data_IF_226864683526
#
_entry.id   IF_226864683526
#
_cell.length_a   1.000
_cell.length_b   1.000
_cell.length_c   1.000
_cell.angle_alpha   90.00
_cell.angle_beta   90.00
_cell.angle_gamma   90.00
#
_symmetry.space_group_name_H-M   'P 1'
#
loop_
_entity.id
_entity.type
_entity.pdbx_description
1 polymer ?
#
# COMPACT_ATOMS: atom_id res chain seq x y z
N UNK A 1 -17.87 29.33 79.91
CA UNK A 1 -16.51 28.54 79.84
C UNK A 1 -16.18 27.18 79.48
N UNK A 2 -17.09 26.52 79.88
CA UNK A 2 -16.99 24.69 79.42
C UNK A 2 -16.90 24.74 78.35
N UNK A 3 -17.70 25.29 77.18
CA UNK A 3 -17.84 24.75 75.59
C UNK A 3 -16.48 25.05 75.03
N UNK A 4 -16.11 26.31 75.21
CA UNK A 4 -14.55 26.97 74.91
C UNK A 4 -13.69 25.96 75.38
N UNK A 5 -13.64 25.24 76.51
CA UNK A 5 -12.62 24.65 76.87
C UNK A 5 -12.32 23.36 75.85
N UNK A 6 -13.80 22.95 76.01
CA UNK A 6 -14.03 21.54 74.83
C UNK A 6 -13.33 21.29 73.44
N UNK A 7 -13.99 23.03 73.03
CA UNK A 7 -13.87 23.30 71.58
C UNK A 7 -11.46 23.40 71.47
N UNK A 8 -11.53 23.80 72.50
CA UNK A 8 -9.63 24.14 72.51
C UNK A 8 -9.43 22.73 72.38
N UNK A 9 -9.59 21.52 73.31
CA UNK A 9 -9.35 20.33 73.58
C UNK A 9 -9.23 19.99 72.07
N UNK A 10 -10.12 19.74 71.40
CA UNK A 10 -11.05 19.13 69.83
C UNK A 10 -10.04 19.55 69.06
N UNK A 11 -9.53 21.18 68.83
CA UNK A 11 -9.06 21.32 68.11
C UNK A 11 -7.39 21.23 68.34
N UNK A 12 -6.97 20.97 69.58
CA UNK A 12 -5.44 20.74 69.92
C UNK A 12 -5.37 19.23 69.86
N UNK A 13 -6.15 18.19 69.61
CA UNK A 13 -6.48 17.15 69.16
C UNK A 13 -5.98 16.72 68.03
N UNK A 14 -6.51 17.52 67.07
CA UNK A 14 -6.91 17.43 65.30
C UNK A 14 -5.36 18.38 64.69
N UNK A 15 -4.44 19.01 65.85
CA UNK A 15 -2.89 19.27 65.70
C UNK A 15 -2.63 18.00 65.86
N UNK A 16 -2.51 16.83 67.24
CA UNK A 16 -1.88 15.86 66.91
C UNK A 16 -1.64 15.26 65.38
N UNK A 17 -0.05 15.77 65.43
CA UNK A 17 0.44 15.16 63.88
C UNK A 17 -0.47 13.53 63.90
N UNK A 18 -1.48 13.27 62.87
CA UNK A 18 -1.42 11.73 61.89
C UNK A 18 0.43 11.46 61.52
N UNK A 19 0.90 10.50 62.48
CA UNK A 19 1.80 9.95 62.00
C UNK A 19 1.76 9.43 60.77
N UNK A 20 2.48 10.68 60.00
CA UNK A 20 2.87 10.26 58.62
C UNK A 20 3.37 9.10 58.30
N UNK A 21 2.35 8.11 57.38
CA UNK A 21 2.52 6.93 57.35
C UNK A 21 3.66 6.64 56.32
N UNK A 22 4.70 6.93 56.90
CA UNK A 22 6.24 6.40 56.04
C UNK A 22 5.74 4.67 55.95
N UNK A 23 5.22 4.81 54.66
CA UNK A 23 5.40 4.11 53.71
C UNK A 23 6.46 3.04 53.41
N UNK A 24 7.09 2.76 53.69
CA UNK A 24 8.15 2.49 53.68
C UNK A 24 8.40 2.34 52.22
N UNK A 25 9.07 2.81 51.22
CA UNK A 25 9.26 3.12 50.38
C UNK A 25 9.88 1.50 49.65
N UNK A 26 8.86 0.57 48.82
CA UNK A 26 9.07 -0.53 48.49
C UNK A 26 10.30 -0.27 47.47
N UNK A 27 11.55 -1.02 48.25
CA UNK A 27 13.29 -0.66 47.30
C UNK A 27 13.09 -1.81 46.70
N UNK A 28 13.66 -2.11 45.12
CA UNK A 28 14.21 -3.23 44.92
C UNK A 28 15.40 -2.66 44.04
N UNK A 29 16.54 -4.21 44.32
CA UNK A 29 18.08 -4.04 43.76
C UNK A 29 18.44 -5.73 43.55
N UNK A 30 19.46 -5.99 42.86
CA UNK A 30 19.39 -7.33 42.64
C UNK A 30 21.01 -7.38 42.64
N UNK A 31 21.75 -8.19 42.47
CA UNK A 31 23.21 -8.58 42.82
C UNK A 31 23.94 -8.43 41.89
N UNK A 32 23.76 -8.45 41.36
CA UNK A 32 24.10 -7.92 39.33
C UNK A 32 23.35 -7.22 38.57
N UNK A 33 23.88 -6.57 37.52
CA UNK A 33 22.94 -5.78 36.06
C UNK A 33 23.30 -6.82 35.48
N UNK A 34 24.61 -7.71 34.70
CA UNK A 34 24.15 -8.47 33.73
C UNK A 34 24.71 -10.33 34.52
N UNK A 35 24.36 -11.13 33.87
CA UNK A 35 24.21 -12.15 34.28
C UNK A 35 24.93 -13.30 33.11
N UNK A 36 25.32 -14.45 33.46
CA UNK A 36 25.41 -15.31 32.28
C UNK A 36 25.23 -16.95 33.26
N UNK A 37 25.04 -17.85 32.31
CA UNK A 37 24.64 -19.30 32.63
C UNK A 37 25.70 -19.63 34.09
N UNK A 38 25.04 -20.38 34.87
CA UNK A 38 25.24 -20.84 36.24
C UNK A 38 25.34 -19.82 36.78
N UNK A 39 24.85 -18.32 37.01
CA UNK A 39 24.86 -17.30 38.07
C UNK A 39 23.57 -16.96 38.75
N UNK A 40 23.34 -16.63 39.51
CA UNK A 40 22.27 -16.61 40.98
C UNK A 40 21.94 -15.58 40.66
N UNK A 41 20.84 -14.75 40.16
CA UNK A 41 19.86 -14.14 40.58
C UNK A 41 19.18 -13.86 41.91
N UNK A 42 19.99 -12.78 42.71
CA UNK A 42 19.53 -12.86 44.00
C UNK A 42 18.97 -10.96 43.78
N UNK A 43 17.49 -11.28 44.80
CA UNK A 43 16.67 -10.18 44.19
C UNK A 43 16.56 -9.28 45.81
N UNK A 44 17.15 -8.16 46.25
CA UNK A 44 16.80 -7.95 47.76
C UNK A 44 16.34 -6.84 47.82
N UNK A 45 15.67 -6.15 49.32
CA UNK A 45 15.53 -4.86 49.28
C UNK A 45 14.60 -4.63 50.06
N UNK A 46 13.67 -3.49 50.79
CA UNK A 46 13.14 -3.11 51.60
C UNK A 46 11.31 -3.47 51.65
N UNK A 47 10.24 -4.10 52.23
CA UNK A 47 8.97 -3.53 52.32
C UNK A 47 8.20 -3.23 53.22
N UNK A 48 7.14 -3.14 53.74
CA UNK A 48 6.99 -3.26 55.20
C UNK A 48 6.94 -4.43 55.46
N UNK A 49 7.40 -4.47 57.04
CA UNK A 49 7.25 -5.79 57.82
C UNK A 49 6.45 -6.46 57.84
N UNK A 50 6.85 -7.77 57.96
CA UNK A 50 5.80 -8.99 57.63
C UNK A 50 5.01 -9.27 56.22
N UNK A 51 4.98 -8.30 55.28
CA UNK A 51 4.03 -8.22 54.30
C UNK A 51 4.59 -9.31 53.09
N UNK A 52 3.66 -9.77 52.28
CA UNK A 52 3.38 -10.75 51.18
C UNK A 52 3.94 -9.95 49.86
N UNK A 53 4.93 -10.12 49.74
CA UNK A 53 5.89 -9.59 48.10
C UNK A 53 5.72 -10.88 46.79
N UNK A 54 5.26 -10.36 45.76
CA UNK A 54 5.26 -10.87 44.79
C UNK A 54 6.25 -10.85 43.83
N UNK A 55 7.02 -11.81 43.23
CA UNK A 55 8.09 -11.61 42.63
C UNK A 55 7.96 -12.20 41.06
N UNK A 56 8.20 -11.06 40.05
CA UNK A 56 8.20 -11.80 39.03
C UNK A 56 9.30 -11.48 38.16
N UNK A 57 10.03 -12.31 37.08
CA UNK A 57 10.59 -12.22 35.86
C UNK A 57 10.41 -12.20 34.81
N UNK A 58 10.42 -11.24 33.91
CA UNK A 58 9.57 -11.28 32.32
C UNK A 58 10.97 -11.31 31.50
N UNK A 59 10.88 -12.44 30.42
CA UNK A 59 11.13 -12.37 29.57
C UNK A 59 11.72 -11.13 28.70
N UNK A 60 12.63 -11.05 27.64
CA UNK A 60 12.48 -10.28 26.63
C UNK A 60 11.32 -10.07 25.42
N UNK A 61 10.18 -11.01 25.33
CA UNK A 61 9.09 -11.04 24.82
C UNK A 61 7.88 -10.82 25.04
N UNK A 62 8.04 -10.58 26.88
CA UNK A 62 7.37 -10.07 27.77
C UNK A 62 6.49 -11.08 28.71
N UNK A 63 7.34 -12.17 28.31
CA UNK A 63 6.60 -13.53 28.64
C UNK A 63 6.76 -13.65 30.00
N UNK A 64 6.05 -14.00 31.29
CA UNK A 64 6.51 -14.48 32.50
C UNK A 64 7.52 -15.89 32.27
N UNK A 65 8.79 -15.32 32.49
CA UNK A 65 9.79 -16.53 33.08
C UNK A 65 9.77 -17.04 34.41
N UNK A 66 9.74 -16.00 35.20
CA UNK A 66 9.47 -16.68 36.65
C UNK A 66 8.46 -16.29 37.20
N UNK A 67 8.25 -16.75 38.43
CA UNK A 67 6.89 -16.44 39.56
C UNK A 67 7.27 -16.86 40.65
N UNK A 68 7.77 -16.08 41.78
CA UNK A 68 6.86 -16.55 43.32
C UNK A 68 6.61 -15.68 43.94
N UNK A 69 6.69 -16.29 45.04
CA UNK A 69 6.06 -15.19 46.45
C UNK A 69 6.75 -15.27 47.61
N UNK A 70 6.94 -14.58 48.38
CA UNK A 70 8.40 -14.35 49.65
C UNK A 70 7.50 -13.26 50.69
N UNK A 71 7.71 -13.51 51.95
CA UNK A 71 6.79 -12.39 53.32
C UNK A 71 8.56 -11.80 53.60
N UNK A 72 8.47 -10.12 53.60
CA UNK A 72 9.49 -9.79 54.59
C UNK A 72 9.98 -10.30 55.87
N UNK A 73 10.63 -9.82 56.54
CA UNK A 73 11.13 -10.06 57.46
C UNK A 73 10.62 -9.33 58.42
N UNK A 74 10.84 -9.01 59.82
CA UNK A 74 10.36 -8.31 60.91
C UNK A 74 10.81 -6.99 61.25
N UNK A 75 11.76 -6.79 60.34
CA UNK A 75 12.28 -4.93 59.80
C UNK A 75 11.71 -4.71 58.35
N UNK A 76 11.11 -5.45 57.51
CA UNK A 76 10.59 -5.24 56.31
C UNK A 76 11.54 -5.47 55.29
N UNK A 77 12.71 -6.00 55.74
CA UNK A 77 13.98 -6.93 54.78
C UNK A 77 13.88 -7.88 53.69
N UNK A 78 13.77 -7.95 52.80
CA UNK A 78 13.84 -9.38 52.13
C UNK A 78 14.80 -9.64 51.28
N UNK A 79 15.30 -10.83 51.55
CA UNK A 79 16.81 -11.58 50.44
C UNK A 79 16.51 -12.89 49.74
N UNK A 80 15.79 -12.91 48.52
CA UNK A 80 15.47 -14.10 48.00
C UNK A 80 16.14 -14.36 46.98
N UNK A 81 16.70 -16.06 47.10
CA UNK A 81 17.46 -16.04 45.40
C UNK A 81 16.23 -16.46 44.49
N UNK A 82 16.17 -16.05 43.23
CA UNK A 82 15.05 -16.05 42.12
C UNK A 82 15.08 -17.22 41.34
N UNK A 83 16.04 -17.30 40.75
CA UNK A 83 16.77 -17.99 40.13
C UNK A 83 18.34 -18.66 39.85
N UNK A 84 18.48 -19.34 39.14
CA UNK A 84 19.92 -19.92 38.49
C UNK A 84 19.83 -19.79 37.20
N UNK A 85 20.57 -19.06 36.88
CA UNK A 85 20.34 -18.69 34.76
C UNK A 85 20.40 -20.07 34.45
N UNK A 86 19.87 -20.52 33.46
CA UNK A 86 20.09 -21.72 33.01
C UNK A 86 21.25 -21.39 31.60
N UNK A 87 21.80 -22.50 30.75
CA UNK A 87 22.22 -22.46 29.50
C UNK A 87 20.95 -21.98 29.04
N UNK A 88 21.14 -21.26 27.71
CA UNK A 88 20.97 -20.53 26.67
C UNK A 88 19.87 -21.25 25.71
N UNK A 89 18.48 -21.29 25.57
CA UNK A 89 17.94 -21.77 24.92
C UNK A 89 16.42 -20.82 23.93
N UNK A 90 15.15 -21.67 23.85
CA UNK A 90 14.58 -20.91 23.07
C UNK A 90 13.59 -20.10 24.00
N UNK A 91 13.54 -21.06 25.43
CA UNK A 91 12.82 -20.72 26.86
C UNK A 91 13.53 -19.82 27.65
N UNK A 92 14.64 -19.76 27.32
CA UNK A 92 15.81 -19.14 28.17
C UNK A 92 16.69 -18.04 27.26
N UNK A 93 16.13 -17.17 26.01
CA UNK A 93 16.82 -16.56 25.51
C UNK A 93 18.04 -15.45 25.70
N UNK A 94 19.30 -14.95 25.47
CA UNK A 94 19.73 -13.96 26.13
C UNK A 94 19.14 -12.91 25.51
N UNK A 95 19.05 -11.41 25.94
CA UNK A 95 18.16 -10.36 26.02
C UNK A 95 18.63 -9.70 27.43
N UNK A 96 17.41 -8.70 27.47
CA UNK A 96 16.95 -7.77 28.36
C UNK A 96 15.49 -8.63 29.01
N UNK A 97 16.18 -8.97 30.64
CA UNK A 97 14.96 -9.47 31.24
C UNK A 97 14.80 -8.30 32.26
N UNK A 98 13.06 -7.80 32.87
CA UNK A 98 12.46 -7.09 33.86
C UNK A 98 12.60 -7.96 35.25
N UNK A 99 13.03 -7.60 35.62
CA UNK A 99 12.62 -8.07 37.49
C UNK A 99 11.37 -7.13 37.86
N UNK A 100 10.05 -7.36 38.54
CA UNK A 100 9.29 -6.73 38.80
C UNK A 100 8.93 -7.38 40.39
N UNK A 101 8.77 -6.43 41.77
CA UNK A 101 8.47 -7.23 42.76
C UNK A 101 7.28 -6.24 42.69
N UNK A 102 6.04 -6.59 43.77
CA UNK A 102 4.55 -6.07 43.53
C UNK A 102 4.13 -6.16 45.15
N UNK A 103 3.89 -5.38 46.07
CA UNK A 103 3.72 -5.44 47.58
C UNK A 103 2.24 -5.73 47.01
N UNK A 104 1.97 -6.69 47.94
CA UNK A 104 -0.28 -6.49 48.04
C UNK A 104 -0.51 -6.08 49.35
N UNK A 105 0.16 -5.42 50.22
CA UNK A 105 -0.38 -4.38 51.41
C UNK A 105 -0.26 -2.98 51.04
N UNK A 106 0.04 -2.50 50.09
CA UNK A 106 1.16 -1.24 49.47
C UNK A 106 -0.17 -0.41 48.24
N UNK A 107 -1.42 -1.10 48.59
CA UNK A 107 -2.32 -1.08 46.94
C UNK A 107 -1.67 -1.31 45.68
N UNK A 108 -0.85 -2.19 45.78
CA UNK A 108 0.18 -2.92 44.46
C UNK A 108 0.90 -1.86 43.78
N UNK A 109 1.74 -1.34 44.55
CA UNK A 109 3.03 -0.63 44.62
C UNK A 109 3.80 -1.65 43.48
N UNK A 110 4.53 -1.26 42.88
CA UNK A 110 5.65 -1.87 41.93
C UNK A 110 6.80 -1.42 41.44
N UNK A 111 7.86 -2.51 42.10
CA UNK A 111 9.21 -1.79 41.65
C UNK A 111 9.55 -2.35 40.58
N UNK A 112 10.47 -1.88 39.58
CA UNK A 112 11.44 -2.33 38.24
C UNK A 112 12.79 -2.56 38.13
N UNK A 113 13.39 -3.17 37.62
CA UNK A 113 14.53 -3.44 37.34
C UNK A 113 15.25 -4.00 36.45
N UNK A 114 15.89 -3.76 35.13
CA UNK A 114 15.99 -4.74 34.23
C UNK A 114 18.06 -4.98 34.43
N UNK A 115 17.54 -6.09 33.76
CA UNK A 115 18.87 -7.21 33.68
C UNK A 115 18.98 -7.64 32.33
N UNK A 116 20.64 -8.24 32.06
CA UNK A 116 20.67 -8.60 31.18
C UNK A 116 21.04 -10.00 31.12
N UNK A 117 20.96 -11.12 30.29
CA UNK A 117 21.39 -12.38 30.50
C UNK A 117 22.29 -12.65 29.19
N UNK A 118 23.21 -13.11 29.62
CA UNK A 118 24.52 -12.90 28.34
C UNK A 118 25.53 -14.13 28.24
N UNK A 119 26.08 -14.72 27.20
CA UNK A 119 27.22 -15.33 26.96
C UNK A 119 28.29 -14.99 28.36
N UNK A 120 28.55 -13.53 28.69
CA UNK A 120 29.59 -13.27 29.92
C UNK A 120 29.22 -12.19 30.58
N UNK A 121 29.68 -12.13 31.45
CA UNK A 121 29.37 -10.98 32.76
C UNK A 121 30.40 -10.01 32.86
N UNK A 122 31.50 -9.75 31.62
CA UNK A 122 32.25 -9.02 31.41
C UNK A 122 31.52 -7.32 31.22
N UNK A 123 31.33 -6.83 32.44
CA UNK A 123 30.69 -5.32 32.58
C UNK A 123 31.95 -4.07 31.86
N UNK A 124 31.43 -4.33 30.51
CA UNK A 124 31.32 -3.36 29.64
C UNK A 124 30.52 -2.18 30.63
N UNK A 125 31.09 -0.78 31.42
CA UNK A 125 30.50 0.14 31.91
C UNK A 125 29.65 0.79 31.15
N UNK A 126 28.64 -0.26 30.67
CA UNK A 126 27.31 0.29 30.13
C UNK A 126 25.90 0.28 30.96
N UNK A 127 25.01 1.19 30.79
CA UNK A 127 23.82 0.89 30.66
C UNK A 127 22.60 -0.66 30.28
N UNK A 128 22.69 -1.01 30.93
CA UNK A 128 21.53 -2.02 30.48
C UNK A 128 20.51 -1.35 29.69
N UNK A 129 20.27 -1.29 28.06
CA UNK A 129 19.62 -0.91 27.42
C UNK A 129 18.69 -2.01 26.62
N UNK A 130 17.38 -1.98 26.55
CA UNK A 130 16.78 -2.35 25.81
C UNK A 130 16.36 -1.88 24.41
N UNK A 131 16.91 -2.88 23.52
CA UNK A 131 16.80 -2.61 21.92
C UNK A 131 15.41 -3.02 21.45
N UNK A 132 14.89 -2.08 21.22
CA UNK A 132 12.80 -2.10 20.59
C UNK A 132 13.50 -1.95 19.39
N UNK A 133 13.08 -3.52 17.87
CA UNK A 133 13.50 -2.79 16.94
C UNK A 133 11.92 -2.85 15.59
N UNK A 134 11.37 -2.16 15.22
CA UNK A 134 10.43 -1.95 14.25
C UNK A 134 10.80 -1.82 12.95
N UNK A 135 10.16 -2.94 12.18
CA UNK A 135 10.33 -3.31 10.94
C UNK A 135 9.12 -2.66 10.16
N UNK A 136 9.08 -2.47 8.89
CA UNK A 136 7.53 -1.59 8.24
C UNK A 136 7.64 -1.92 7.14
N UNK A 137 6.45 -2.86 6.25
CA UNK A 137 6.76 -3.56 5.07
C UNK A 137 5.45 -2.73 4.24
N UNK A 138 5.83 -2.44 3.18
CA UNK A 138 4.25 -1.56 2.67
C UNK A 138 4.51 -1.76 0.94
N UNK A 139 3.90 -2.07 0.35
CA UNK A 139 4.00 -2.67 -1.44
C UNK A 139 4.97 -0.87 -2.06
N UNK A 140 5.86 -1.45 -2.93
CA UNK A 140 6.53 0.00 -3.11
C UNK A 140 5.64 0.90 -4.24
N UNK A 141 4.61 -0.01 -4.98
CA UNK A 141 3.59 0.52 -5.78
C UNK A 141 1.93 0.66 -5.74
N UNK A 142 1.36 1.72 -5.81
CA UNK A 142 -0.52 1.45 -5.45
C UNK A 142 -0.96 1.86 -6.09
N UNK A 143 -2.57 2.03 -6.15
CA UNK A 143 -3.42 2.82 -6.52
C UNK A 143 -4.39 3.39 -6.09
N UNK A 144 -4.30 4.63 -6.75
CA UNK A 144 -5.60 5.48 -6.03
C UNK A 144 -6.84 4.86 -5.22
N UNK A 145 -7.60 4.45 -4.56
CA UNK A 145 -8.85 4.37 -3.73
C UNK A 145 -8.57 2.49 -3.89
N UNK A 146 -7.42 1.80 -4.26
CA UNK A 146 -7.09 0.63 -3.80
C UNK A 146 -6.48 0.16 -2.46
N UNK A 147 -6.89 -0.57 -1.51
CA UNK A 147 -6.32 -0.66 -0.29
C UNK A 147 -5.13 -1.51 -0.29
N UNK A 148 -4.22 -1.15 0.55
CA UNK A 148 -2.75 -1.88 0.63
C UNK A 148 -2.94 -2.20 1.82
N UNK A 149 -2.38 -3.26 2.25
CA UNK A 149 -1.96 -3.75 3.05
C UNK A 149 -0.38 -3.61 3.54
N UNK A 150 -0.21 -2.70 5.40
CA UNK A 150 1.32 -2.57 5.24
C UNK A 150 1.02 -3.24 6.84
N UNK A 151 2.67 -4.20 6.75
CA UNK A 151 2.81 -4.63 7.75
C UNK A 151 4.12 -4.29 8.89
N UNK A 152 3.44 -4.69 10.03
CA UNK A 152 4.61 -4.01 10.94
C UNK A 152 5.02 -5.53 11.89
N UNK A 153 6.75 -5.36 11.87
CA UNK A 153 7.27 -6.27 13.15
C UNK A 153 7.93 -5.76 13.64
N UNK A 154 7.70 -5.85 15.46
CA UNK A 154 8.55 -5.26 16.61
C UNK A 154 9.18 -6.26 17.03
N UNK A 155 10.26 -6.08 17.49
CA UNK A 155 11.11 -7.16 18.54
C UNK A 155 11.97 -6.40 19.49
N UNK A 156 12.21 -7.15 19.96
CA UNK A 156 13.20 -6.71 21.41
C UNK A 156 14.63 -7.97 21.73
N UNK A 157 15.36 -7.18 21.64
CA UNK A 157 16.74 -8.50 21.48
C UNK A 157 16.40 -9.85 20.93
N UNK A 158 16.04 -9.27 19.79
CA UNK A 158 15.46 -10.31 18.39
C UNK A 158 14.03 -11.21 18.74
N UNK A 159 13.54 -10.78 20.06
CA UNK A 159 12.19 -11.30 19.76
C UNK A 159 11.41 -10.45 19.78
N UNK A 160 9.67 -11.54 19.02
CA UNK A 160 8.66 -10.79 19.35
C UNK A 160 8.15 -10.22 20.28
N UNK A 161 7.96 -9.04 20.38
CA UNK A 161 7.11 -8.20 21.36
C UNK A 161 5.79 -7.72 21.25
N UNK A 162 5.11 -7.29 22.15
CA UNK A 162 3.99 -6.67 22.46
C UNK A 162 2.64 -7.25 21.91
N UNK A 163 1.49 -7.45 22.90
CA UNK A 163 0.40 -8.12 22.66
C UNK A 163 -0.83 -6.83 22.09
N UNK A 164 -0.47 -5.81 23.04
CA UNK A 164 -1.97 -4.67 22.28
C UNK A 164 -1.29 -3.88 21.40
N UNK A 165 -1.39 -3.80 20.24
CA UNK A 165 -1.12 -2.96 19.36
C UNK A 165 -1.15 -1.02 19.17
N UNK A 166 -2.56 -0.95 20.27
CA UNK A 166 -3.01 0.11 20.28
C UNK A 166 -2.27 0.91 21.18
N UNK A 167 -1.46 0.22 22.44
CA UNK A 167 -0.62 0.84 23.47
C UNK A 167 1.18 0.96 22.35
N UNK A 168 1.46 -0.36 21.99
CA UNK A 168 2.68 -0.60 21.31
C UNK A 168 3.00 0.61 20.28
N UNK A 169 2.07 0.75 19.58
CA UNK A 169 2.10 1.63 17.86
C UNK A 169 0.94 3.02 17.86
N UNK A 170 0.62 3.52 19.02
CA UNK A 170 -0.80 4.20 19.19
C UNK A 170 -0.04 5.87 18.63
N UNK A 171 1.35 6.10 17.94
CA UNK A 171 1.26 7.23 17.47
C UNK A 171 1.84 7.38 16.07
N UNK A 172 1.73 5.93 15.74
CA UNK A 172 1.72 5.92 13.70
C UNK A 172 0.99 6.83 13.32
N UNK A 173 1.49 6.94 12.49
CA UNK A 173 1.00 7.72 11.11
C UNK A 173 1.52 7.44 9.35
N UNK A 174 0.67 8.08 8.79
CA UNK A 174 1.27 8.00 7.39
C UNK A 174 1.49 9.41 7.04
N UNK A 175 2.58 10.01 6.73
CA UNK A 175 2.71 11.31 5.38
C UNK A 175 1.97 11.32 4.33
N UNK A 176 1.15 12.03 3.72
CA UNK A 176 0.59 12.61 2.57
C UNK A 176 1.62 13.16 1.81
N UNK A 177 1.90 12.54 0.35
CA UNK A 177 2.59 13.69 -0.78
C UNK A 177 2.17 15.27 -0.09
N UNK A 178 0.73 15.67 0.02
CA UNK A 178 0.15 16.92 0.19
C UNK A 178 0.59 17.39 1.59
N UNK A 179 1.57 16.80 2.49
CA UNK A 179 2.30 17.23 3.83
C UNK A 179 1.80 17.27 5.01
N UNK A 180 0.21 16.48 4.98
CA UNK A 180 -0.77 16.37 5.54
C UNK A 180 -0.17 15.44 6.61
N UNK A 181 -0.36 14.80 7.60
CA UNK A 181 0.18 13.36 8.47
C UNK A 181 -1.49 12.68 8.84
N UNK A 182 -1.98 11.56 8.37
CA UNK A 182 -2.74 11.16 8.97
C UNK A 182 -2.98 9.59 9.78
N UNK A 183 -3.31 10.12 10.88
CA UNK A 183 -3.16 8.68 12.16
C UNK A 183 -3.29 7.69 12.02
N UNK A 184 -2.45 6.57 12.14
CA UNK A 184 -3.56 5.30 12.32
C UNK A 184 -3.23 4.26 13.58
N UNK A 185 -3.35 5.15 14.73
CA UNK A 185 -3.85 4.88 15.72
C UNK A 185 -4.91 3.79 16.12
N UNK A 186 -5.42 3.28 16.85
CA UNK A 186 -6.32 1.94 16.29
C UNK A 186 -6.32 1.27 15.33
N UNK A 187 -6.11 1.66 14.48
CA UNK A 187 -6.11 0.91 13.38
C UNK A 187 -5.52 -0.57 13.01
N UNK A 188 -4.56 -0.86 13.80
CA UNK A 188 -3.35 -1.95 13.56
C UNK A 188 -4.29 -3.43 14.28
N UNK A 189 -4.14 -4.54 13.13
CA UNK A 189 -4.26 -5.63 13.41
C UNK A 189 -3.50 -6.63 13.72
N UNK A 190 -3.79 -7.74 14.91
CA UNK A 190 -2.53 -8.61 15.33
C UNK A 190 -2.90 -9.54 14.54
N UNK A 191 -1.78 -9.80 13.57
CA UNK A 191 -1.77 -11.43 12.87
C UNK A 191 -0.82 -11.88 14.10
N UNK A 192 0.35 -12.00 14.82
CA UNK A 192 0.84 -12.60 15.48
C UNK A 192 1.12 -11.68 16.51
N UNK A 193 1.87 -12.38 18.01
CA UNK A 193 2.39 -11.47 18.86
C UNK A 193 3.92 -10.66 18.31
N UNK A 194 4.09 -9.29 18.24
CA UNK A 194 5.22 -8.56 17.13
C UNK A 194 4.90 -8.53 15.88
N UNK A 195 3.76 -9.39 15.14
CA UNK A 195 3.64 -9.02 13.83
C UNK A 195 2.13 -8.70 13.74
N UNK A 196 1.96 -7.12 13.14
CA UNK A 196 0.85 -6.26 12.77
C UNK A 196 0.34 -6.03 11.72
N UNK A 197 -0.72 -5.61 10.97
CA UNK A 197 -1.27 -5.22 9.57
C UNK A 197 -2.40 -3.77 9.71
N UNK A 198 -2.28 -3.18 9.17
CA UNK A 198 -3.35 -2.18 8.73
C UNK A 198 -3.64 -2.03 7.32
N UNK A 199 -4.32 -2.09 7.00
CA UNK A 199 -5.12 -1.67 5.60
C UNK A 199 -5.54 -0.42 5.48
N UNK A 200 -4.58 -0.03 4.63
CA UNK A 200 -4.86 2.03 4.37
C UNK A 200 -5.56 1.71 2.73
N UNK A 201 -5.86 2.87 2.66
CA UNK A 201 -6.74 3.32 1.10
C UNK A 201 -6.32 4.35 0.93
N UNK A 202 -4.88 4.64 -0.10
CA UNK A 202 -4.39 6.19 -0.68
C UNK A 202 -5.80 6.96 -1.37
N UNK A 203 -5.86 7.97 -0.64
CA UNK A 203 -6.88 9.37 -1.24
C UNK A 203 -6.03 10.24 -2.56
N UNK A 204 -4.75 10.29 -2.29
CA UNK A 204 -4.28 11.26 -3.26
C UNK A 204 -2.71 10.50 -4.19
N UNK A 205 -2.67 11.22 -4.86
CA UNK A 205 -1.06 9.94 -6.18
C UNK A 205 0.37 10.35 -5.86
N UNK A 206 0.81 10.02 -5.37
CA UNK A 206 2.08 10.77 -4.95
C UNK A 206 2.86 9.21 -3.92
N UNK A 207 4.05 9.83 -3.60
CA UNK A 207 4.55 8.89 -2.35
C UNK A 207 4.33 8.94 -0.68
N UNK A 208 3.27 8.56 -0.52
CA UNK A 208 2.86 8.13 1.21
C UNK A 208 4.02 7.68 1.87
N UNK A 209 4.23 7.84 3.15
CA UNK A 209 5.41 7.54 3.93
C UNK A 209 4.90 7.24 5.62
N UNK A 210 5.24 5.33 5.48
CA UNK A 210 4.13 5.36 6.76
C UNK A 210 5.38 5.09 7.73
N UNK A 211 4.86 5.95 8.39
CA UNK A 211 6.29 6.26 9.97
C UNK A 211 5.44 5.26 11.26
N UNK A 212 6.18 4.18 11.38
CA UNK A 212 5.28 3.41 12.64
C UNK A 212 6.32 3.93 13.55
N UNK A 213 5.89 4.32 14.88
CA UNK A 213 6.30 4.03 16.21
C UNK A 213 6.30 3.19 17.25
N UNK A 214 7.29 2.49 17.42
CA UNK A 214 6.46 1.79 18.88
C UNK A 214 7.44 1.83 20.06
N UNK A 215 6.82 1.78 21.00
CA UNK A 215 6.84 2.10 22.81
C UNK A 215 6.80 0.84 23.31
N UNK A 216 8.07 0.49 23.90
CA UNK A 216 7.91 -0.83 24.83
C UNK A 216 8.57 -0.27 26.00
N UNK A 217 8.00 -1.04 27.53
CA UNK A 217 8.87 -0.55 28.51
C UNK A 217 9.95 0.55 28.48
N UNK A 218 9.29 1.57 28.30
CA UNK A 218 10.46 3.01 28.32
C UNK A 218 10.89 3.13 27.20
N UNK A 219 11.22 2.83 26.26
CA UNK A 219 12.20 2.48 25.06
C UNK A 219 10.88 2.31 23.53
N UNK A 220 11.47 4.05 22.96
CA UNK A 220 10.74 3.68 21.68
C UNK A 220 11.68 3.66 20.43
N UNK A 221 11.56 3.18 19.22
CA UNK A 221 11.45 2.72 17.70
C UNK A 221 11.13 3.06 16.57
N UNK A 222 11.73 3.03 15.83
CA UNK A 222 11.22 4.25 14.78
C UNK A 222 10.96 2.92 13.57
N UNK A 223 10.28 3.35 12.62
CA UNK A 223 10.45 2.19 11.50
C UNK A 223 9.53 2.85 10.41
N UNK A 224 10.19 3.16 9.28
CA UNK A 224 9.43 4.00 7.60
C UNK A 224 9.62 2.60 6.55
N UNK A 225 8.27 2.64 6.07
CA UNK A 225 8.20 2.21 4.21
C UNK A 225 7.47 3.34 3.66
N UNK A 226 7.73 3.32 2.11
CA UNK A 226 7.21 4.54 1.68
C UNK A 226 6.34 3.28 0.19
N UNK A 227 5.35 4.17 -0.21
CA UNK A 227 4.41 3.03 -1.13
C UNK A 227 4.52 4.23 -2.06
N UNK A 228 4.65 4.65 -3.81
CA UNK A 228 4.20 5.32 -4.22
C UNK A 228 2.90 4.83 -5.33
N UNK A 229 2.20 5.90 -5.24
CA UNK A 229 0.27 5.61 -5.32
C UNK A 229 0.48 6.94 -6.83
N UNK A 230 -0.39 5.77 -7.56
CA UNK A 230 0.01 6.20 -9.18
C UNK A 230 -1.80 6.04 -9.18
N UNK A 231 -2.10 6.51 -10.42
CA UNK A 231 -3.47 7.06 -11.17
C UNK A 231 -4.24 5.44 -10.98
N UNK A 232 -3.67 4.28 -11.37
CA UNK A 232 -4.17 3.34 -11.75
C UNK A 232 -3.13 1.88 -11.51
N UNK A 233 -3.41 1.00 -10.96
CA UNK A 233 -2.47 -0.33 -11.05
C UNK A 233 -2.33 -0.78 -11.86
N UNK A 234 -1.22 -2.08 -11.66
CA UNK A 234 -0.58 -2.79 -12.74
C UNK A 234 -2.10 -3.57 -13.84
N UNK A 235 -3.08 -3.83 -12.53
CA UNK A 235 -4.22 -4.66 -13.24
C UNK A 235 -5.37 -3.46 -14.43
N UNK A 236 -5.56 -2.71 -14.21
CA UNK A 236 -5.63 -1.61 -15.02
C UNK A 236 -5.24 -0.98 -16.25
N UNK A 237 -4.06 -1.21 -15.98
CA UNK A 237 -2.71 -0.61 -17.14
C UNK A 237 -3.06 -2.08 -17.96
N UNK A 238 -3.17 -3.53 -17.57
CA UNK A 238 -3.25 -4.73 -18.10
C UNK A 238 -4.23 -4.41 -19.21
N UNK A 239 -5.67 -3.92 -18.57
CA UNK A 239 -7.03 -4.11 -19.07
C UNK A 239 -7.11 -2.93 -20.65
N UNK A 240 -6.43 -1.91 -20.21
CA UNK A 240 -6.19 -0.82 -21.35
C UNK A 240 -5.06 -1.31 -22.36
N UNK A 241 -4.54 -2.09 -22.11
CA UNK A 241 -3.52 -2.71 -23.22
C UNK A 241 -4.33 -3.52 -24.07
N UNK A 242 -5.00 -4.58 -23.76
CA UNK A 242 -5.65 -5.66 -23.63
C UNK A 242 -6.78 -4.93 -25.17
N UNK A 243 -7.72 -3.67 -24.51
CA UNK A 243 -8.62 -3.36 -24.86
C UNK A 243 -7.62 -2.55 -26.26
N UNK A 244 -6.82 -2.06 -26.63
CA UNK A 244 -6.18 -1.17 -27.06
C UNK A 244 -5.39 -2.25 -28.18
N UNK A 245 -5.58 -3.46 -27.87
CA UNK A 245 -5.10 -4.60 -28.99
C UNK A 245 -6.02 -4.92 -29.63
N UNK A 246 -7.36 -5.03 -29.02
CA UNK A 246 -8.57 -5.41 -29.58
C UNK A 246 -9.07 -3.87 -30.51
N UNK A 247 -9.09 -3.14 -30.41
CA UNK A 247 -9.18 -2.02 -31.49
C UNK A 247 -8.35 -1.78 -32.64
N UNK A 248 -6.98 -2.22 -32.16
CA UNK A 248 -6.04 -2.28 -33.37
C UNK A 248 -6.27 -3.47 -34.44
N UNK A 249 -6.90 -4.80 -33.71
CA UNK A 249 -7.19 -6.22 -34.82
C UNK A 249 -8.02 -5.71 -35.21
N UNK A 250 -9.27 -4.65 -34.75
CA UNK A 250 -10.45 -4.29 -35.62
C UNK A 250 -10.03 -3.37 -36.57
N UNK A 251 -9.03 -2.37 -36.67
CA UNK A 251 -8.97 -1.43 -37.23
C UNK A 251 -8.16 -2.20 -38.53
N UNK A 252 -6.87 -3.49 -37.96
CA UNK A 252 -6.32 -3.91 -39.30
C UNK A 252 -7.17 -4.68 -40.21
N UNK A 253 -8.48 -5.55 -38.98
CA UNK A 253 -9.42 -5.89 -40.47
C UNK A 253 -10.17 -5.14 -41.05
N UNK A 254 -10.69 -3.72 -40.83
CA UNK A 254 -11.28 -2.57 -41.16
C UNK A 254 -10.37 -2.40 -42.73
N UNK A 255 -9.12 -2.64 -42.54
CA UNK A 255 -7.82 -1.83 -43.82
C UNK A 255 -7.95 -2.98 -44.42
N UNK A 256 -8.18 -4.44 -44.28
CA UNK A 256 -7.95 -5.46 -44.93
C UNK A 256 -8.92 -5.20 -46.22
N UNK A 257 -10.45 -5.30 -45.14
CA UNK A 257 -12.04 -4.72 -45.95
C UNK A 257 -11.69 -3.63 -47.38
N UNK A 258 -11.25 -2.46 -46.83
CA UNK A 258 -10.93 -1.10 -47.63
C UNK A 258 -9.94 -1.84 -48.56
N UNK A 259 -8.71 -2.67 -48.50
CA UNK A 259 -8.05 -2.55 -49.36
C UNK A 259 -8.77 -3.42 -50.43
N UNK A 260 -9.77 -4.41 -50.18
CA UNK A 260 -10.49 -5.54 -50.71
C UNK A 260 -11.22 -4.60 -51.90
N UNK A 261 -12.38 -3.51 -51.05
CA UNK A 261 -13.09 -2.09 -51.80
C UNK A 261 -12.34 -1.98 -53.18
N UNK A 262 -11.14 -1.50 -52.67
CA UNK A 262 -10.05 -0.38 -53.58
C UNK A 262 -10.17 -1.47 -55.02
N UNK A 263 -9.36 -3.15 -54.33
CA UNK A 263 -9.21 -3.83 -55.72
C UNK A 263 -9.91 -4.11 -56.21
N UNK A 264 -11.83 -4.11 -55.92
CA UNK A 264 -12.62 -4.22 -56.41
C UNK A 264 -13.08 -3.31 -57.50
N UNK A 265 -12.96 -2.05 -56.92
CA UNK A 265 -13.56 -0.68 -57.26
C UNK A 265 -11.85 -0.34 -59.03
N UNK A 266 -10.93 -1.09 -58.74
CA UNK A 266 -10.00 -0.83 -59.80
C UNK A 266 -10.59 -1.67 -61.47
N UNK A 267 -10.71 -3.24 -60.60
CA UNK A 267 -11.41 -3.96 -61.13
C UNK A 267 -12.92 -3.36 -62.02
N UNK A 268 -13.83 -2.94 -61.52
CA UNK A 268 -14.80 -1.80 -61.98
C UNK A 268 -14.64 -0.99 -63.39
N UNK A 269 -13.08 -0.16 -62.56
CA UNK A 269 -12.91 0.94 -63.83
C UNK A 269 -12.12 0.13 -65.24
N UNK A 270 -11.52 -0.71 -64.67
CA UNK A 270 -11.20 -1.64 -65.64
C UNK A 270 -12.33 -2.21 -66.99
N UNK A 271 -13.36 -2.88 -66.30
CA UNK A 271 -14.55 -3.05 -67.00
C UNK A 271 -15.25 -1.92 -67.86
N UNK A 272 -15.61 -0.86 -67.09
CA UNK A 272 -16.11 0.49 -67.57
C UNK A 272 -15.38 1.10 -68.96
N UNK A 273 -13.91 0.90 -68.43
CA UNK A 273 -12.94 1.28 -69.79
C UNK A 273 -13.15 0.03 -70.68
N UNK A 274 -13.26 -0.71 -70.69
CA UNK A 274 -12.96 -2.09 -71.81
C UNK A 274 -14.40 -1.38 -72.66
N UNK A 275 -15.71 -1.57 -71.83
CA UNK A 275 -16.73 -1.22 -72.35
C UNK A 275 -17.17 0.39 -73.26
N UNK A 276 -15.87 1.27 -72.95
CA UNK A 276 -16.31 2.37 -73.48
C UNK A 276 -15.30 2.11 -74.74
N UNK A 277 -14.17 1.70 -74.54
CA UNK A 277 -13.73 1.38 -75.84
C UNK A 277 -14.57 0.56 -76.86
N UNK A 278 -14.80 -0.48 -77.01
CA UNK A 278 -15.73 -1.60 -77.72
C UNK A 278 -16.61 -0.38 -78.61
N UNK A 279 -17.52 0.26 -77.55
CA UNK A 279 -18.19 1.24 -78.08
C UNK A 279 -18.15 2.23 -78.79
N UNK A 280 -16.64 3.01 -78.54
CA UNK A 280 -15.65 3.81 -79.65
C UNK A 280 -15.54 2.95 -80.88
N UNK A 281 -15.08 1.67 -80.78
CA UNK A 281 -15.15 1.27 -81.88
C UNK A 281 -16.27 0.50 -82.63
N UNK A 282 -17.31 0.66 -82.12
CA UNK A 282 -18.29 0.31 -82.68
C UNK A 282 -19.26 1.69 -83.56
N UNK A 283 -19.01 2.79 -82.67
CA UNK A 283 -19.48 4.43 -83.61
C UNK A 283 -18.79 4.55 -84.37
N UNK A 284 -17.05 4.04 -84.57
CA UNK A 284 -15.94 4.60 -85.49
C UNK A 284 -16.80 3.67 -86.78
N UNK A 285 -17.07 2.41 -86.72
CA UNK A 285 -17.57 1.74 -87.94
C UNK A 285 -18.91 2.05 -88.18
N UNK A 286 -19.77 2.66 -87.55
CA UNK A 286 -21.34 3.10 -87.94
C UNK A 286 -20.95 4.44 -88.58
N UNK A 287 -19.94 5.66 -88.26
CA UNK A 287 -20.11 6.74 -88.91
C UNK A 287 -19.47 6.10 -89.95
N UNK A 288 -18.58 5.32 -90.19
CA UNK A 288 -17.51 4.78 -91.49
C UNK A 288 -19.30 4.60 -92.51
N UNK A 289 -19.88 3.77 -92.01
CA UNK A 289 -21.08 3.18 -92.80
C UNK A 289 -21.75 4.47 -93.24
N UNK A 290 -22.28 5.41 -92.58
CA UNK A 290 -22.64 6.12 -92.30
C UNK A 290 -22.28 6.90 -93.88
N UNK A 291 -20.99 7.52 -93.74
CA UNK A 291 -20.10 8.39 -94.63
C UNK A 291 -20.25 7.68 -96.06
N UNK A 292 -19.39 6.17 -95.97
CA UNK A 292 -20.17 5.51 -96.99
C UNK A 292 -21.29 6.12 -97.67
N UNK A 293 -22.13 5.39 -96.96
CA UNK A 293 -23.77 5.53 -97.49
C UNK A 293 -24.14 6.77 -97.85
N UNK A 294 -23.83 7.57 -97.41
CA UNK A 294 -23.71 9.24 -97.95
C UNK A 294 -23.04 9.71 -98.95
N UNK A 295 -22.15 8.59 -99.66
CA UNK A 295 -21.32 9.12 -100.62
C UNK A 295 -21.92 8.38 -101.40
N UNK A 296 -22.48 7.39 -101.62
CA UNK A 296 -23.06 6.19 -102.39
C UNK A 296 -24.77 7.38 -102.84
N UNK A 297 -25.25 7.75 -101.85
CA UNK A 297 -26.25 8.51 -101.93
C UNK A 297 -26.17 9.94 -103.05
N UNK A 298 -25.00 10.78 -102.79
CA UNK A 298 -24.67 11.48 -103.37
C UNK A 298 -24.44 11.06 -105.11
N UNK A 299 -23.53 10.30 -105.03
CA UNK A 299 -23.37 9.76 -106.45
C UNK A 299 -24.42 8.97 -107.46
N UNK A 300 -25.53 9.01 -106.36
CA UNK A 300 -26.75 8.77 -107.79
C UNK A 300 -27.91 9.69 -107.27
N UNK A 301 -27.88 10.86 -106.42
CA UNK A 301 -28.35 11.96 -106.61
C UNK A 301 -27.79 12.76 -107.21
N UNK A 302 -26.71 12.96 -107.78
CA UNK A 302 -26.11 13.88 -108.62
C UNK A 302 -26.22 13.75 -110.28
N UNK A 303 -26.20 12.79 -110.76
CA UNK A 303 -26.48 12.71 -112.08
C UNK A 303 -28.41 12.60 -112.09
N UNK A 304 -29.40 12.26 -111.33
CA UNK A 304 -30.75 12.38 -111.29
C UNK A 304 -31.02 13.97 -111.33
N UNK A 305 -30.45 15.02 -110.44
CA UNK A 305 -30.28 16.32 -110.44
C UNK A 305 -29.91 16.94 -111.71
N UNK A 306 -29.07 16.47 -112.29
CA UNK A 306 -27.93 16.78 -113.45
C UNK A 306 -29.57 16.63 -114.92
N UNK A 307 -29.76 15.15 -114.72
CA UNK A 307 -30.84 14.91 -115.49
C UNK A 307 -32.09 15.96 -115.40
N UNK A 308 -32.64 16.69 -114.19
CA UNK A 308 -34.10 17.21 -113.91
C UNK A 308 -33.62 18.40 -114.49
N UNK A 309 -32.53 19.16 -114.21
CA UNK A 309 -31.81 20.54 -114.78
C UNK A 309 -32.13 20.38 -116.15
N UNK A 310 -31.79 19.13 -116.90
CA UNK A 310 -31.22 19.14 -118.36
C UNK A 310 -32.94 19.29 -118.80
N UNK A 311 -33.94 18.69 -118.72
CA UNK A 311 -35.58 17.91 -118.89
C UNK A 311 -35.92 19.98 -118.79
N UNK A 312 -35.89 20.13 -117.51
CA UNK A 312 -36.49 21.95 -117.27
C UNK A 312 -35.79 22.90 -118.51
N UNK A 313 -34.15 22.72 -118.61
CA UNK A 313 -33.89 23.80 -119.51
C UNK A 313 -34.10 23.54 -120.95
N UNK A 314 -34.76 22.08 -121.60
CA UNK A 314 -35.08 21.41 -122.73
C UNK A 314 -37.06 22.59 -122.39
N UNK A 315 -37.60 22.10 -121.78
CA UNK A 315 -38.79 22.75 -121.63
C UNK A 315 -38.70 24.14 -121.12
N UNK A 316 -38.03 24.83 -120.82
CA UNK A 316 -37.96 26.33 -120.99
C UNK A 316 -37.49 26.64 -122.57
N UNK A 317 -36.45 25.93 -122.73
CA UNK A 317 -36.22 26.65 -124.50
C UNK A 317 -37.18 26.26 -125.27
N UNK A 318 -37.94 25.11 -124.98
CA UNK A 318 -39.47 24.98 -126.23
C UNK A 318 -40.74 25.61 -125.70
N UNK A 319 -40.78 26.02 -124.71
CA UNK A 319 -41.67 27.37 -124.37
C UNK A 319 -41.65 28.47 -124.70
N UNK A 320 -40.24 28.69 -125.19
CA UNK A 320 -39.21 30.34 -125.37
C UNK A 320 -39.94 30.22 -126.69
N UNK A 321 -39.60 29.08 -127.48
CA UNK A 321 -39.93 28.99 -129.33
C UNK A 321 -41.04 29.05 -129.76
N UNK A 322 -42.14 28.67 -129.31
CA UNK A 322 -43.31 28.68 -129.03
C UNK A 322 -43.85 29.75 -129.12
N UNK A 323 -43.38 31.24 -128.63
CA UNK A 323 -43.58 32.59 -128.23
C UNK A 323 -43.44 33.31 -129.72
#
# INVERSE_FOLDING_TARGET
MKFKILFSCLFVLLIINIPNSFAEELVLSTNSKVYSPAHNLQVYGNGLPEENLIIRVFAPDESIAKFDQITTEKDGSFNYALLTWPEPSTDFPYGTYTVEVISTEQNGASQKIDIKFSSTTDLLDVTVERFVNTLVFAPETAAIGQPIRVFVQTTSDGLLIGNEPKELLGTTHVHLPSGISVTLTNSFKTLHQGLYYVDYTPIEEGTHVFHVVAFSQGTTSHGSAATNVLSQDLGGISDQIIKLNSILDETSSELDILKSEIAGFDTTLEYASSQIDENIGTFALSAKSISESSAQLNALLLPIIASVGLIVALQVAILARRR
#
